data_IF_298464962168
#
_entry.id   IF_298464962168
#
_cell.length_a   1.000
_cell.length_b   1.000
_cell.length_c   1.000
_cell.angle_alpha   90.00
_cell.angle_beta   90.00
_cell.angle_gamma   90.00
#
_symmetry.space_group_name_H-M   'P 1'
#
loop_
_entity.id
_entity.type
_entity.pdbx_description
1 polymer ?
#
# COMPACT_ATOMS: atom_id res chain seq x y z
N UNK A 1 6.29 -27.02 -11.33
CA UNK A 1 6.58 -25.42 -10.08
C UNK A 1 5.17 -25.75 -9.80
N UNK A 2 3.83 -25.92 -10.10
CA UNK A 2 2.90 -26.09 -9.26
C UNK A 2 2.91 -26.62 -7.88
N UNK A 3 3.76 -27.68 -7.56
CA UNK A 3 4.17 -28.52 -6.43
C UNK A 3 5.03 -28.15 -5.08
N UNK A 4 5.86 -26.66 -5.71
CA UNK A 4 6.64 -25.93 -4.72
C UNK A 4 8.39 -26.90 -4.82
N UNK A 5 8.35 -27.65 -5.58
CA UNK A 5 9.84 -28.53 -5.96
C UNK A 5 10.04 -27.90 -7.10
N UNK A 6 11.15 -26.65 -6.86
CA UNK A 6 11.94 -25.58 -7.79
C UNK A 6 13.01 -26.47 -8.49
N UNK A 7 13.51 -27.07 -7.62
CA UNK A 7 15.06 -27.65 -7.76
C UNK A 7 14.73 -28.74 -8.57
N UNK A 8 13.49 -29.75 -8.75
CA UNK A 8 13.19 -31.02 -9.81
C UNK A 8 12.91 -30.26 -10.53
N UNK A 9 12.04 -28.91 -10.77
CA UNK A 9 11.87 -28.76 -11.85
C UNK A 9 12.78 -27.96 -12.80
N UNK A 10 13.99 -27.67 -12.02
CA UNK A 10 15.20 -27.02 -12.52
C UNK A 10 15.33 -28.78 -13.44
N UNK A 11 15.72 -29.21 -12.80
CA UNK A 11 16.52 -30.50 -13.42
C UNK A 11 15.99 -31.07 -14.66
N UNK A 12 14.64 -31.63 -14.02
CA UNK A 12 13.30 -31.97 -15.35
C UNK A 12 13.80 -30.86 -16.54
N UNK A 13 13.61 -29.76 -16.44
CA UNK A 13 13.98 -28.75 -17.52
C UNK A 13 15.17 -28.59 -18.09
N UNK A 14 16.64 -28.71 -17.09
CA UNK A 14 17.41 -29.03 -18.00
C UNK A 14 18.08 -30.09 -18.45
N UNK A 15 17.44 -31.58 -17.96
CA UNK A 15 17.30 -32.59 -19.10
C UNK A 15 16.56 -32.35 -20.04
N UNK A 16 14.98 -32.35 -20.51
CA UNK A 16 14.76 -31.49 -21.55
C UNK A 16 15.20 -30.64 -22.38
N UNK A 17 16.47 -29.44 -21.96
CA UNK A 17 17.33 -28.92 -22.81
C UNK A 17 18.38 -29.88 -23.38
N UNK A 18 18.64 -30.86 -22.68
CA UNK A 18 20.14 -31.58 -23.33
C UNK A 18 19.14 -32.60 -24.14
N UNK A 19 17.97 -33.13 -24.03
CA UNK A 19 17.64 -34.54 -25.17
C UNK A 19 16.97 -33.67 -26.38
N UNK A 20 16.87 -32.65 -25.97
CA UNK A 20 16.05 -31.63 -27.04
C UNK A 20 16.46 -30.27 -27.45
N UNK A 21 17.94 -31.05 -28.08
CA UNK A 21 18.59 -29.63 -28.09
C UNK A 21 17.93 -28.26 -28.96
N UNK A 22 18.17 -27.04 -28.00
CA UNK A 22 17.58 -26.05 -28.35
C UNK A 22 16.44 -25.45 -28.48
N UNK A 23 15.18 -26.74 -27.74
CA UNK A 23 13.78 -26.41 -27.27
C UNK A 23 14.24 -25.13 -26.23
N UNK A 24 13.12 -23.74 -27.08
CA UNK A 24 13.19 -22.69 -26.53
C UNK A 24 12.08 -22.71 -25.29
N UNK A 25 11.23 -23.63 -25.47
CA UNK A 25 10.21 -23.68 -24.29
C UNK A 25 11.18 -24.27 -22.84
N UNK A 26 11.76 -25.53 -23.20
CA UNK A 26 12.42 -25.78 -21.88
C UNK A 26 13.78 -24.70 -21.48
N UNK A 27 14.01 -24.45 -22.60
CA UNK A 27 14.96 -23.17 -21.78
C UNK A 27 14.35 -22.34 -21.02
N UNK A 28 13.28 -21.80 -21.39
CA UNK A 28 12.35 -20.88 -20.75
C UNK A 28 11.48 -21.13 -19.30
N UNK A 29 11.40 -22.23 -19.21
CA UNK A 29 10.86 -23.40 -18.25
C UNK A 29 12.17 -23.38 -16.97
N UNK A 30 13.26 -23.73 -17.91
CA UNK A 30 14.40 -23.55 -17.04
C UNK A 30 15.26 -22.30 -15.95
N UNK A 31 14.57 -20.95 -17.46
CA UNK A 31 14.65 -19.75 -16.62
C UNK A 31 13.97 -19.27 -15.51
N UNK A 32 12.54 -19.98 -15.52
CA UNK A 32 11.61 -19.17 -14.49
C UNK A 32 12.29 -20.48 -13.22
N UNK A 33 12.84 -21.19 -13.58
CA UNK A 33 12.93 -22.34 -12.28
C UNK A 33 14.58 -22.14 -11.75
N UNK A 34 15.57 -21.66 -12.32
CA UNK A 34 16.75 -21.03 -11.92
C UNK A 34 16.36 -19.87 -11.39
N UNK A 35 15.63 -18.71 -11.53
CA UNK A 35 14.74 -17.64 -10.94
C UNK A 35 14.55 -18.19 -9.22
N UNK A 36 13.76 -19.12 -9.24
CA UNK A 36 12.97 -19.47 -8.00
C UNK A 36 14.13 -19.96 -7.44
N UNK A 37 15.93 -20.63 -7.67
CA UNK A 37 16.30 -21.00 -6.95
C UNK A 37 17.71 -20.31 -6.58
N UNK A 38 17.35 -18.68 -6.87
CA UNK A 38 18.44 -17.89 -6.67
C UNK A 38 19.34 -17.48 -7.38
N UNK A 39 19.45 -18.06 -9.16
CA UNK A 39 20.43 -17.72 -9.71
C UNK A 39 19.77 -17.09 -11.14
N UNK A 40 19.49 -15.63 -10.75
CA UNK A 40 18.97 -14.23 -11.58
C UNK A 40 19.63 -14.13 -12.88
N UNK A 41 21.05 -14.59 -13.22
CA UNK A 41 22.09 -14.16 -14.30
C UNK A 41 21.97 -15.63 -15.08
N UNK A 42 21.68 -16.58 -14.89
CA UNK A 42 21.30 -17.56 -15.62
C UNK A 42 19.95 -17.89 -16.15
N UNK A 43 19.04 -17.22 -14.74
CA UNK A 43 17.46 -17.34 -15.61
C UNK A 43 17.80 -16.20 -16.66
N UNK A 44 18.07 -15.45 -16.78
CA UNK A 44 17.76 -13.97 -17.69
C UNK A 44 18.80 -14.81 -19.09
N UNK A 45 19.78 -15.29 -18.94
CA UNK A 45 20.66 -15.68 -20.36
C UNK A 45 19.69 -17.30 -20.41
N UNK A 46 19.12 -17.77 -19.88
CA UNK A 46 18.06 -18.90 -20.62
C UNK A 46 16.81 -18.37 -21.67
N UNK A 47 16.49 -17.29 -20.72
CA UNK A 47 15.24 -16.55 -21.16
C UNK A 47 15.80 -15.90 -22.55
N UNK A 48 16.57 -14.68 -22.44
CA UNK A 48 16.87 -14.70 -23.75
C UNK A 48 16.91 -15.15 -25.08
N UNK A 49 17.78 -16.25 -24.80
CA UNK A 49 17.81 -17.53 -25.68
C UNK A 49 16.71 -18.44 -26.43
N UNK A 50 16.02 -18.27 -25.14
CA UNK A 50 14.69 -18.83 -25.63
C UNK A 50 13.94 -17.49 -26.47
N UNK A 51 14.08 -15.99 -26.19
CA UNK A 51 13.30 -15.18 -26.96
C UNK A 51 14.15 -15.16 -28.85
N UNK A 52 15.31 -15.33 -28.31
CA UNK A 52 15.73 -14.96 -29.68
C UNK A 52 15.69 -16.26 -30.59
N UNK A 53 15.19 -17.73 -29.81
CA UNK A 53 15.05 -18.65 -31.29
C UNK A 53 13.20 -18.44 -31.50
N UNK A 54 12.80 -18.03 -30.26
CA UNK A 54 10.87 -17.62 -30.95
C UNK A 54 10.77 -16.34 -30.89
N UNK A 55 10.52 -15.47 -31.66
CA UNK A 55 10.82 -13.78 -30.94
C UNK A 55 9.17 -13.60 -31.07
N UNK A 56 8.52 -14.81 -32.04
CA UNK A 56 6.68 -14.78 -31.47
C UNK A 56 6.08 -15.37 -30.65
N UNK A 57 6.92 -15.78 -29.64
CA UNK A 57 6.27 -16.34 -28.32
C UNK A 57 6.48 -15.57 -27.09
N UNK A 58 4.59 -14.90 -26.85
CA UNK A 58 5.18 -13.80 -25.90
C UNK A 58 5.11 -14.36 -24.45
N UNK A 59 4.70 -15.37 -24.41
CA UNK A 59 5.18 -15.51 -22.81
C UNK A 59 6.87 -15.76 -22.45
N UNK A 60 7.52 -15.47 -23.50
CA UNK A 60 9.33 -15.68 -23.06
C UNK A 60 9.44 -14.19 -22.77
N UNK A 61 9.31 -13.41 -23.36
CA UNK A 61 8.97 -11.77 -22.91
C UNK A 61 8.87 -11.35 -21.74
N UNK A 62 7.39 -12.25 -21.40
CA UNK A 62 6.76 -11.92 -19.57
C UNK A 62 7.62 -12.83 -18.57
N UNK A 63 8.38 -13.92 -19.38
CA UNK A 63 8.92 -14.51 -18.07
C UNK A 63 10.39 -13.65 -18.25
N UNK A 64 11.52 -13.03 -19.54
CA UNK A 64 12.60 -12.35 -19.01
C UNK A 64 12.21 -10.92 -18.15
N UNK A 65 11.15 -9.99 -18.51
CA UNK A 65 10.59 -9.36 -18.04
C UNK A 65 10.40 -9.73 -16.43
N UNK A 66 9.90 -10.27 -15.96
CA UNK A 66 9.85 -10.61 -15.17
C UNK A 66 10.54 -11.09 -14.24
N UNK A 67 11.90 -11.88 -14.42
CA UNK A 67 13.26 -11.69 -13.80
C UNK A 67 13.93 -10.66 -13.37
N UNK A 68 13.82 -9.73 -14.67
CA UNK A 68 14.80 -8.35 -14.91
C UNK A 68 14.28 -7.34 -13.68
N UNK A 69 12.89 -7.86 -13.76
CA UNK A 69 11.77 -6.54 -12.68
C UNK A 69 12.07 -6.82 -11.33
N UNK A 70 12.02 -8.58 -11.05
CA UNK A 70 12.28 -8.80 -9.56
C UNK A 70 14.28 -9.04 -8.94
N UNK A 71 14.95 -8.84 -10.00
CA UNK A 71 15.93 -8.27 -9.87
C UNK A 71 16.39 -6.44 -9.49
N UNK A 72 15.39 -5.85 -9.60
CA UNK A 72 15.31 -4.40 -9.56
C UNK A 72 15.76 -3.79 -10.81
N UNK A 73 15.42 -4.40 -12.17
CA UNK A 73 16.20 -4.01 -13.61
C UNK A 73 15.29 -2.92 -14.12
N UNK A 74 14.25 -2.71 -13.58
CA UNK A 74 13.01 -2.44 -14.22
C UNK A 74 13.04 -1.70 -15.58
N UNK A 75 14.31 -0.80 -16.12
CA UNK A 75 14.62 -0.39 -17.20
C UNK A 75 14.55 -1.36 -18.38
N UNK A 76 15.22 -2.41 -18.04
CA UNK A 76 15.63 -3.62 -19.07
C UNK A 76 14.15 -4.40 -19.00
N UNK A 77 13.38 -4.38 -17.73
CA UNK A 77 12.01 -5.08 -18.25
C UNK A 77 11.39 -4.24 -18.97
N UNK A 78 11.25 -3.02 -18.67
CA UNK A 78 10.66 -2.11 -19.85
C UNK A 78 10.89 -2.35 -21.27
N UNK A 79 12.13 -2.33 -21.75
CA UNK A 79 12.78 -2.29 -22.97
C UNK A 79 12.58 -4.08 -23.48
N UNK A 80 12.22 -5.16 -22.41
CA UNK A 80 11.99 -6.21 -22.92
C UNK A 80 10.02 -6.12 -23.23
N UNK A 81 9.45 -5.83 -22.43
CA UNK A 81 8.04 -6.17 -22.63
C UNK A 81 7.53 -5.04 -24.13
N UNK A 82 8.33 -3.67 -24.01
CA UNK A 82 8.02 -3.13 -25.79
C UNK A 82 8.52 -3.83 -27.00
N UNK A 83 9.62 -4.34 -26.56
CA UNK A 83 10.09 -5.50 -27.67
C UNK A 83 9.17 -6.66 -28.12
N UNK A 84 8.39 -7.29 -26.52
CA UNK A 84 7.81 -8.37 -26.55
C UNK A 84 6.29 -7.82 -27.74
N UNK A 85 5.82 -6.39 -27.27
CA UNK A 85 4.43 -6.02 -27.55
C UNK A 85 4.70 -5.51 -29.25
N UNK A 86 5.75 -5.35 -29.91
CA UNK A 86 6.36 -4.90 -31.41
C UNK A 86 6.33 -6.64 -32.24
N UNK A 87 6.87 -7.39 -31.43
CA UNK A 87 6.67 -8.83 -32.33
C UNK A 87 5.47 -9.61 -31.94
N UNK A 88 4.64 -9.55 -30.68
CA UNK A 88 3.55 -10.04 -30.32
C UNK A 88 2.73 -9.17 -30.25
N UNK A 89 1.84 -8.33 -31.57
CA UNK A 89 1.25 -7.32 -31.52
C UNK A 89 0.03 -7.72 -30.81
N UNK A 90 -0.87 -8.87 -31.37
CA UNK A 90 -1.80 -9.39 -30.87
C UNK A 90 -2.05 -9.96 -30.03
N UNK A 91 -0.75 -10.52 -28.78
CA UNK A 91 -0.94 -10.75 -27.55
C UNK A 91 -1.45 -9.85 -26.62
N UNK A 92 -2.41 -9.98 -25.88
CA UNK A 92 -3.09 -9.73 -24.83
C UNK A 92 -2.44 -9.12 -23.17
N UNK A 93 -2.25 -10.79 -22.97
CA UNK A 93 -1.43 -10.71 -22.15
C UNK A 93 -0.04 -9.77 -22.09
N UNK A 94 1.19 -10.25 -23.19
CA UNK A 94 1.71 -9.23 -22.67
C UNK A 94 1.60 -7.56 -22.60
N UNK A 95 0.60 -6.90 -23.40
CA UNK A 95 0.28 -6.04 -23.08
C UNK A 95 -0.17 -5.46 -22.09
N UNK A 96 -1.46 -6.54 -20.97
CA UNK A 96 -1.44 -6.43 -19.51
C UNK A 96 -0.41 -6.06 -18.76
N UNK A 97 0.47 -6.88 -19.24
CA UNK A 97 2.09 -7.29 -18.30
C UNK A 97 2.94 -6.06 -18.52
N UNK A 98 2.92 -5.35 -19.86
CA UNK A 98 3.47 -4.10 -19.79
C UNK A 98 3.07 -3.20 -18.81
N UNK A 99 1.43 -2.86 -18.83
CA UNK A 99 0.69 -1.90 -18.51
C UNK A 99 1.00 -1.95 -16.31
N UNK A 100 0.82 -3.50 -16.59
CA UNK A 100 1.02 -3.63 -14.35
C UNK A 100 2.47 -3.03 -14.40
N UNK A 101 3.48 -3.53 -15.64
CA UNK A 101 5.40 -2.85 -14.87
C UNK A 101 4.96 -1.49 -14.91
N UNK A 102 4.35 -0.72 -16.08
CA UNK A 102 4.36 0.65 -15.98
C UNK A 102 3.58 1.19 -14.55
N UNK A 103 2.34 0.70 -14.07
CA UNK A 103 1.77 0.95 -12.86
C UNK A 103 2.62 0.28 -11.67
N UNK A 104 3.32 -0.30 -11.95
CA UNK A 104 4.15 -0.84 -10.33
C UNK A 104 5.14 -0.13 -10.28
N UNK A 105 5.61 1.01 -11.37
CA UNK A 105 7.27 1.70 -11.78
C UNK A 105 6.71 3.07 -11.86
N UNK A 106 5.21 3.53 -11.40
CA UNK A 106 4.52 4.78 -11.26
C UNK A 106 5.56 5.94 -12.65
N UNK A 107 4.77 4.86 -13.56
CA UNK A 107 5.01 4.77 -15.22
C UNK A 107 3.50 5.56 -15.24
N UNK A 108 2.73 6.04 -14.72
CA UNK A 108 1.36 6.37 -14.97
C UNK A 108 0.47 6.60 -16.91
N UNK A 109 1.76 7.71 -17.20
CA UNK A 109 1.42 8.00 -18.24
C UNK A 109 1.69 7.39 -19.32
N UNK A 110 2.80 6.28 -19.83
CA UNK A 110 3.32 5.13 -20.30
C UNK A 110 1.91 4.00 -19.94
N UNK A 111 1.40 3.12 -19.08
CA UNK A 111 0.46 3.03 -19.12
C UNK A 111 -0.72 3.05 -19.27
N UNK A 112 -1.29 4.47 -19.29
CA UNK A 112 -2.10 5.13 -19.93
C UNK A 112 -2.39 4.87 -21.57
N UNK A 113 -0.92 5.20 -22.00
CA UNK A 113 -0.86 5.41 -23.77
C UNK A 113 -0.67 4.27 -24.41
N UNK A 114 -0.35 2.34 -23.45
CA UNK A 114 -0.90 1.41 -23.82
C UNK A 114 -1.93 0.88 -23.55
N UNK A 115 -2.93 1.28 -22.37
CA UNK A 115 -4.75 1.13 -22.39
C UNK A 115 -4.94 1.40 -23.89
N UNK A 116 -5.13 2.79 -24.17
CA UNK A 116 -5.70 3.62 -25.09
C UNK A 116 -5.06 2.89 -26.53
N UNK A 117 -3.93 2.38 -26.34
CA UNK A 117 -3.59 2.11 -27.81
C UNK A 117 -4.30 0.20 -27.88
N UNK A 118 -4.02 -0.57 -27.05
CA UNK A 118 -5.33 -1.79 -26.87
C UNK A 118 -6.41 -1.11 -27.15
N UNK A 119 -6.82 -0.37 -26.74
CA UNK A 119 -9.11 0.12 -27.01
C UNK A 119 -8.97 0.39 -28.54
N UNK A 120 -7.85 1.32 -29.33
CA UNK A 120 -7.95 1.39 -30.53
C UNK A 120 -7.30 0.09 -31.06
N UNK A 121 -7.15 -0.67 -30.68
CA UNK A 121 -6.98 -2.04 -31.72
C UNK A 121 -8.23 -3.01 -31.13
N UNK A 122 -9.15 -2.80 -30.67
CA UNK A 122 -10.01 -3.30 -30.32
C UNK A 122 -10.28 -4.34 -29.21
N UNK A 123 -9.36 -3.60 -28.36
CA UNK A 123 -9.42 -4.56 -27.02
C UNK A 123 -10.43 -4.27 -26.04
N UNK A 124 -11.28 -4.37 -25.94
CA UNK A 124 -12.74 -3.93 -24.49
C UNK A 124 -12.86 -5.16 -23.24
N UNK A 125 -12.07 -5.04 -22.75
CA UNK A 125 -12.43 -6.42 -21.67
C UNK A 125 -12.55 -5.40 -19.99
N UNK A 126 -13.17 -5.86 -19.27
CA UNK A 126 -13.18 -5.38 -18.00
C UNK A 126 -12.07 -4.80 -17.36
N UNK A 127 -11.05 -6.01 -17.88
CA UNK A 127 -9.71 -5.58 -16.86
C UNK A 127 -8.66 -5.01 -17.59
N UNK A 128 -8.52 -4.51 -18.83
CA UNK A 128 -8.56 -3.36 -19.63
C UNK A 128 -8.88 -1.81 -18.92
N UNK A 129 -10.09 -1.74 -18.91
CA UNK A 129 -10.61 -0.71 -17.77
C UNK A 129 -9.87 -0.61 -16.51
N UNK A 130 -9.78 -1.64 -15.60
CA UNK A 130 -9.30 -1.78 -14.27
C UNK A 130 -7.75 -0.81 -14.68
N UNK A 131 -7.00 -1.99 -15.66
CA UNK A 131 -5.46 -1.36 -15.50
C UNK A 131 -5.48 0.30 -15.89
N UNK A 132 -6.78 0.83 -17.12
CA UNK A 132 -6.51 2.15 -17.55
C UNK A 132 -7.39 3.23 -16.14
N UNK A 133 -8.11 2.92 -15.18
CA UNK A 133 -8.48 3.43 -14.36
C UNK A 133 -7.54 3.71 -13.10
N UNK A 134 -6.39 2.14 -12.82
CA UNK A 134 -5.29 2.34 -12.13
C UNK A 134 -4.56 3.34 -12.46
N UNK A 135 -4.52 3.62 -13.99
CA UNK A 135 -3.44 4.64 -14.48
C UNK A 135 -3.65 6.19 -14.42
N UNK A 136 -5.15 6.57 -14.22
CA UNK A 136 -5.93 7.89 -14.44
C UNK A 136 -6.00 8.00 -12.81
N UNK A 137 -6.09 7.08 -11.79
CA UNK A 137 -6.19 7.36 -10.83
C UNK A 137 -4.96 8.19 -10.08
N UNK A 138 -3.88 7.18 -11.16
CA UNK A 138 -2.14 7.90 -10.54
C UNK A 138 -1.97 8.84 -11.18
N UNK A 139 -2.54 9.23 -12.37
CA UNK A 139 -2.29 10.57 -12.96
C UNK A 139 -3.25 11.78 -11.81
N UNK A 140 -4.04 11.71 -10.96
CA UNK A 140 -4.50 12.33 -10.51
C UNK A 140 -6.01 12.62 -11.00
N UNK A 141 -6.50 12.06 -11.92
CA UNK A 141 -7.77 11.98 -12.76
C UNK A 141 -9.15 11.38 -12.45
N UNK A 142 -9.07 11.63 -11.39
CA UNK A 142 -10.14 10.67 -10.37
C UNK A 142 -11.83 10.47 -11.22
N UNK A 143 -11.99 11.29 -11.43
CA UNK A 143 -13.37 11.70 -12.40
C UNK A 143 -13.62 11.10 -13.59
N UNK A 144 -12.65 10.48 -14.48
CA UNK A 144 -12.67 10.16 -15.81
C UNK A 144 -11.68 8.08 -14.86
N UNK A 145 -11.62 8.23 -13.81
CA UNK A 145 -10.95 7.13 -13.08
C UNK A 145 -12.23 5.96 -13.08
N UNK A 146 -13.28 7.50 -12.32
CA UNK A 146 -14.57 6.83 -12.03
C UNK A 146 -15.61 6.03 -12.92
N UNK A 147 -15.62 6.93 -14.16
CA UNK A 147 -16.29 6.64 -15.28
C UNK A 147 -15.78 5.06 -16.38
N UNK A 148 -14.39 5.20 -16.07
CA UNK A 148 -13.61 3.76 -16.59
C UNK A 148 -13.93 2.62 -15.65
N UNK A 149 -13.72 2.97 -14.61
CA UNK A 149 -14.23 1.70 -13.39
C UNK A 149 -15.89 1.04 -13.68
N UNK A 150 -16.94 2.42 -13.63
CA UNK A 150 -18.24 2.01 -14.06
C UNK A 150 -18.41 1.34 -15.13
N UNK A 151 -17.45 1.04 -16.35
CA UNK A 151 -17.67 0.69 -17.85
C UNK A 151 -16.88 -0.74 -17.92
N UNK A 152 -16.07 -0.65 -16.89
CA UNK A 152 -15.49 -2.20 -16.65
C UNK A 152 -16.53 -3.11 -15.50
N UNK A 153 -17.58 -2.16 -14.33
CA UNK A 153 -18.19 -2.81 -14.22
C UNK A 153 -19.46 -3.67 -15.18
N UNK A 154 -19.84 -2.62 -15.91
CA UNK A 154 -21.23 -3.19 -17.12
C UNK A 154 -20.41 -4.41 -17.93
N UNK A 155 -19.35 -4.43 -17.85
CA UNK A 155 -18.63 -5.88 -18.73
C UNK A 155 -18.72 -7.00 -17.43
N UNK A 156 -18.86 -6.58 -16.15
CA UNK A 156 -18.59 -7.48 -15.11
C UNK A 156 -19.30 -7.33 -14.14
N UNK A 157 -20.36 -7.48 -13.84
CA UNK A 157 -21.23 -6.79 -12.96
C UNK A 157 -21.12 -6.99 -11.79
N UNK A 158 -20.80 -8.39 -11.70
CA UNK A 158 -20.27 -9.25 -10.08
C UNK A 158 -19.17 -9.62 -10.15
N UNK A 159 -18.19 -8.71 -10.33
CA UNK A 159 -17.15 -8.62 -9.66
C UNK A 159 -17.13 -7.78 -8.45
N UNK A 160 -16.70 -8.33 -7.46
CA UNK A 160 -17.11 -7.58 -6.09
C UNK A 160 -15.59 -6.64 -6.18
N UNK A 161 -14.35 -6.77 -6.63
CA UNK A 161 -13.39 -5.84 -6.84
C UNK A 161 -13.27 -4.77 -7.48
N UNK A 162 -14.01 -4.67 -8.82
CA UNK A 162 -14.41 -3.64 -9.88
C UNK A 162 -15.64 -2.98 -9.49
N UNK A 163 -16.61 -3.83 -8.63
CA UNK A 163 -17.39 -2.94 -8.24
C UNK A 163 -17.07 -2.22 -6.92
N UNK A 164 -16.39 -2.33 -6.46
CA UNK A 164 -15.67 -1.69 -5.01
C UNK A 164 -14.70 -0.16 -5.37
N UNK A 165 -13.85 -0.59 -6.73
CA UNK A 165 -13.14 0.40 -7.74
C UNK A 165 -14.01 1.27 -8.20
N UNK A 166 -15.53 0.68 -8.46
CA UNK A 166 -15.49 1.90 -9.41
C UNK A 166 -16.55 2.99 -7.85
N UNK A 167 -16.91 2.20 -7.43
CA UNK A 167 -17.83 2.96 -5.93
C UNK A 167 -16.87 4.08 -5.73
N UNK A 168 -15.63 3.52 -4.75
CA UNK A 168 -14.82 3.98 -4.20
C UNK A 168 -13.90 5.48 -5.08
N UNK A 169 -13.51 5.40 -6.69
CA UNK A 169 -13.34 6.06 -7.39
C UNK A 169 -14.68 7.51 -8.08
N UNK A 170 -15.74 6.97 -8.06
CA UNK A 170 -16.81 7.70 -7.74
C UNK A 170 -17.18 8.56 -6.42
N UNK A 171 -17.41 8.00 -5.34
CA UNK A 171 -16.96 8.59 -4.05
C UNK A 171 -15.77 9.89 -4.04
N UNK A 172 -14.72 9.58 -4.74
CA UNK A 172 -13.40 10.49 -4.83
C UNK A 172 -13.49 11.83 -5.82
N UNK A 173 -14.07 11.34 -6.59
CA UNK A 173 -14.28 11.85 -7.30
C UNK A 173 -15.82 13.67 -7.34
N UNK A 174 -16.67 12.92 -6.58
CA UNK A 174 -17.79 13.66 -5.98
C UNK A 174 -17.11 14.26 -4.43
N UNK A 175 -16.33 13.82 -3.77
CA UNK A 175 -15.62 14.10 -2.46
C UNK A 175 -14.54 15.60 -2.81
N UNK A 176 -14.30 15.61 -4.15
CA UNK A 176 -13.54 17.18 -3.98
C UNK A 176 -13.88 18.27 -2.55
N UNK A 177 -15.02 18.51 -1.83
CA UNK A 177 -14.68 19.05 -0.95
C UNK A 177 -15.17 18.38 0.04
N UNK A 178 -15.23 16.97 0.39
CA UNK A 178 -15.40 15.97 1.89
C UNK A 178 -15.04 14.80 1.71
N UNK A 179 -13.43 14.83 2.08
CA UNK A 179 -12.87 13.91 1.67
C UNK A 179 -12.73 12.72 3.09
N UNK A 180 -14.12 13.00 3.85
CA UNK A 180 -14.53 11.92 4.88
C UNK A 180 -15.01 10.97 4.14
N UNK A 181 -16.15 11.45 3.37
CA UNK A 181 -17.24 10.92 3.03
C UNK A 181 -16.50 9.95 1.74
N UNK A 182 -15.63 10.18 1.02
CA UNK A 182 -14.69 8.94 0.46
C UNK A 182 -14.10 7.82 1.01
N UNK A 183 -13.77 8.15 2.21
CA UNK A 183 -12.74 7.22 2.94
C UNK A 183 -13.96 6.39 3.62
N UNK A 184 -14.90 6.67 3.96
CA UNK A 184 -16.25 5.94 4.81
C UNK A 184 -16.58 4.76 3.88
N UNK A 185 -16.48 5.25 2.78
CA UNK A 185 -17.30 4.19 1.61
C UNK A 185 -15.87 3.06 1.39
N UNK A 186 -15.18 3.77 1.31
CA UNK A 186 -13.68 2.92 1.10
C UNK A 186 -13.62 1.99 1.88
N UNK A 187 -13.54 2.18 3.06
CA UNK A 187 -13.53 1.12 4.72
C UNK A 187 -14.68 0.09 5.08
N UNK A 188 -15.90 0.87 4.48
CA UNK A 188 -17.21 0.04 4.89
C UNK A 188 -17.15 -1.22 3.78
N UNK A 189 -16.51 -1.01 2.55
CA UNK A 189 -16.61 -1.80 1.15
C UNK A 189 -15.41 -2.95 2.08
N UNK A 190 -14.41 -2.67 2.78
CA UNK A 190 -13.17 -3.50 3.23
C UNK A 190 -13.17 -4.38 3.60
N UNK A 191 -13.77 -3.88 5.28
CA UNK A 191 -13.88 -4.00 6.86
C UNK A 191 -13.49 -5.74 6.52
N UNK A 192 -14.88 -6.40 6.20
CA UNK A 192 -14.25 -7.56 6.31
C UNK A 192 -13.04 -8.68 5.76
N UNK A 193 -12.28 -8.19 5.05
CA UNK A 193 -11.16 -8.61 4.25
C UNK A 193 -9.89 -7.65 5.04
N UNK A 194 -10.30 -6.62 5.68
CA UNK A 194 -9.00 -5.73 6.16
C UNK A 194 -8.07 -6.51 6.84
N UNK A 195 -8.42 -7.32 7.96
CA UNK A 195 -6.93 -7.99 8.41
C UNK A 195 -5.97 -8.63 7.13
N UNK A 196 -6.59 -9.57 6.68
CA UNK A 196 -6.10 -10.74 6.23
C UNK A 196 -4.89 -10.16 4.84
N UNK A 197 -5.91 -9.22 4.42
CA UNK A 197 -5.25 -7.89 3.47
C UNK A 197 -4.08 -7.48 4.05
N UNK A 198 -4.33 -6.54 4.91
CA UNK A 198 -2.87 -6.39 5.97
C UNK A 198 -2.05 -7.22 6.15
N UNK A 199 -2.38 -8.09 6.87
CA UNK A 199 -1.49 -9.17 6.92
C UNK A 199 -0.33 -9.80 5.46
N UNK A 200 -1.28 -9.87 4.79
CA UNK A 200 -0.84 -10.57 3.13
C UNK A 200 0.20 -9.62 2.84
N UNK A 201 -0.01 -7.75 2.94
CA UNK A 201 1.30 -6.97 2.86
C UNK A 201 2.56 -7.10 3.67
N UNK A 202 2.30 -8.03 4.49
CA UNK A 202 3.37 -7.43 5.93
C UNK A 202 3.04 -6.39 6.48
N UNK A 203 1.74 -5.62 7.06
CA UNK A 203 1.72 -4.48 7.98
C UNK A 203 2.68 -4.85 9.07
N UNK A 204 2.99 -4.04 9.37
CA UNK A 204 4.14 -3.67 10.90
C UNK A 204 3.63 -3.14 11.55
N UNK A 205 2.93 -1.89 11.51
CA UNK A 205 2.84 -0.58 12.59
C UNK A 205 1.92 -1.20 13.66
N UNK A 206 1.38 -1.80 13.68
CA UNK A 206 0.74 -2.51 15.27
C UNK A 206 1.80 -2.90 16.38
N UNK A 207 2.59 -3.79 15.75
CA UNK A 207 3.91 -4.39 16.25
C UNK A 207 5.23 -3.18 16.53
N UNK A 208 4.76 -2.21 15.65
CA UNK A 208 6.20 -0.94 15.94
C UNK A 208 5.61 -0.21 16.91
N UNK A 209 4.37 0.04 16.81
CA UNK A 209 3.75 0.55 18.38
C UNK A 209 4.03 -0.05 19.67
N UNK A 210 3.82 -1.15 19.40
CA UNK A 210 3.98 -2.06 20.94
C UNK A 210 5.52 -1.97 21.36
N UNK A 211 6.22 -2.05 20.07
CA UNK A 211 7.43 -1.68 20.49
C UNK A 211 7.90 -0.05 21.11
N UNK A 212 7.56 0.29 20.49
CA UNK A 212 7.92 1.85 20.72
C UNK A 212 7.45 2.10 22.40
N UNK A 213 6.54 1.90 22.65
CA UNK A 213 5.61 1.88 24.05
C UNK A 213 6.22 1.06 25.37
N UNK A 214 6.39 -0.23 24.77
CA UNK A 214 7.69 -0.76 25.93
C UNK A 214 9.33 -0.50 25.83
N UNK A 215 9.66 0.68 24.81
CA UNK A 215 10.66 1.37 25.07
C UNK A 215 10.79 2.75 25.71
N UNK A 216 9.53 3.58 25.69
CA UNK A 216 9.39 4.69 26.29
C UNK A 216 8.89 4.42 27.92
N UNK A 217 7.93 3.52 27.67
CA UNK A 217 7.48 3.18 28.76
C UNK A 217 7.39 1.60 29.48
N UNK A 218 9.02 1.67 30.16
CA UNK A 218 9.44 0.19 30.11
C UNK A 218 8.53 -0.23 31.71
N UNK A 219 7.70 0.48 32.05
CA UNK A 219 7.00 0.32 33.33
C UNK A 219 5.93 -0.80 33.19
N UNK A 220 5.40 -0.68 31.60
CA UNK A 220 4.32 -1.30 31.26
C UNK A 220 4.68 -2.84 31.03
N UNK A 221 5.82 -3.22 31.30
CA UNK A 221 6.78 -4.55 31.23
C UNK A 221 6.53 -5.57 32.56
N UNK A 222 6.09 -4.45 33.69
CA UNK A 222 5.73 -4.82 34.87
C UNK A 222 4.33 -4.83 35.44
N UNK A 223 3.66 -4.54 34.49
CA UNK A 223 2.40 -4.91 34.57
C UNK A 223 2.01 -3.56 35.02
N UNK A 224 2.41 -2.06 35.47
CA UNK A 224 2.08 -0.91 35.59
C UNK A 224 1.17 0.05 34.89
N UNK A 225 -0.40 -0.17 35.11
CA UNK A 225 -1.21 0.73 34.25
C UNK A 225 -0.72 1.78 33.71
N UNK A 226 -1.30 2.39 32.62
CA UNK A 226 -1.26 3.26 31.61
C UNK A 226 -2.54 3.29 31.12
N UNK A 227 -3.15 4.73 30.82
CA UNK A 227 -4.55 4.87 29.95
C UNK A 227 -4.95 5.77 31.27
N UNK A 228 -6.00 6.52 30.16
CA UNK A 228 -6.95 6.05 29.61
C UNK A 228 -6.19 5.92 28.45
N UNK A 229 -6.58 5.52 27.10
CA UNK A 229 -5.45 5.33 25.65
C UNK A 229 -7.05 5.67 24.63
N UNK A 230 -6.63 6.75 24.19
CA UNK A 230 -7.61 6.76 22.45
C UNK A 230 -7.12 6.24 21.73
N UNK A 231 -7.78 5.29 20.79
CA UNK A 231 -6.95 5.20 19.23
C UNK A 231 -7.84 5.61 18.07
N UNK A 232 -7.45 6.92 17.23
CA UNK A 232 -7.79 7.30 16.35
C UNK A 232 -7.79 6.65 15.15
N UNK A 233 -8.69 6.29 14.07
CA UNK A 233 -8.98 5.67 13.19
C UNK A 233 -8.64 4.16 13.38
N UNK A 234 -8.88 3.59 14.62
CA UNK A 234 -8.98 2.15 15.14
C UNK A 234 -9.31 1.14 14.15
N UNK A 235 -9.57 1.50 12.87
CA UNK A 235 -10.18 0.46 11.83
C UNK A 235 -10.92 -0.75 12.79
N UNK A 236 -10.29 -2.06 11.85
CA UNK A 236 -10.64 -3.43 12.53
C UNK A 236 -10.12 -3.82 14.01
N UNK A 237 -9.41 -2.96 14.85
CA UNK A 237 -8.44 -2.90 16.03
C UNK A 237 -7.21 -3.61 15.96
N UNK A 238 -6.63 -3.36 15.04
CA UNK A 238 -5.19 -4.37 14.87
C UNK A 238 -4.19 -3.78 16.21
N UNK A 239 -4.33 -2.41 16.14
CA UNK A 239 -2.81 -1.85 17.00
C UNK A 239 -3.97 -2.32 18.62
N UNK A 240 -4.84 -2.44 19.34
CA UNK A 240 -5.58 -3.09 20.46
C UNK A 240 -5.36 -4.37 20.32
N UNK A 241 -5.47 -5.16 19.34
CA UNK A 241 -4.72 -6.98 19.27
C UNK A 241 -3.26 -6.34 19.99
N UNK A 242 -2.37 -5.77 18.57
CA UNK A 242 -1.09 -5.96 19.44
C UNK A 242 -0.30 -5.24 20.56
N UNK A 243 -1.49 -4.91 21.51
CA UNK A 243 -1.56 -4.11 22.64
C UNK A 243 -1.82 -4.57 23.58
N UNK A 244 -3.20 -5.95 23.40
CA UNK A 244 -3.98 -6.28 24.13
C UNK A 244 -3.59 -7.00 25.65
N UNK A 245 -1.80 -7.25 25.60
CA UNK A 245 -1.26 -7.93 26.82
C UNK A 245 -0.61 -6.95 27.66
N UNK A 246 -0.83 -5.87 27.10
CA UNK A 246 -0.43 -4.44 27.73
C UNK A 246 -1.23 -4.25 28.64
N UNK A 247 -1.03 -3.55 29.98
CA UNK A 247 -1.94 -3.18 30.83
C UNK A 247 -2.45 -1.29 30.53
N UNK A 248 -2.83 -1.46 29.33
CA UNK A 248 -3.27 0.07 28.74
C UNK A 248 -5.29 -0.37 28.38
N UNK A 249 -5.49 -0.02 29.83
CA UNK A 249 -6.82 0.64 29.80
C UNK A 249 -7.38 1.47 30.62
N UNK A 250 -8.64 2.23 30.56
CA UNK A 250 -9.14 1.85 29.69
C UNK A 250 -8.98 2.18 27.88
N UNK A 251 -9.45 1.54 26.73
CA UNK A 251 -8.84 1.66 25.84
C UNK A 251 -10.24 2.58 24.93
N UNK A 252 -10.35 3.60 24.28
CA UNK A 252 -11.49 4.51 23.51
C UNK A 252 -10.59 4.27 22.06
N UNK A 253 -11.65 3.65 21.30
CA UNK A 253 -11.29 3.43 19.38
C UNK A 253 -12.64 4.63 18.67
N UNK A 254 -11.88 5.66 17.71
CA UNK A 254 -12.64 6.49 16.82
C UNK A 254 -12.45 5.83 15.58
N UNK A 255 -13.67 5.56 14.71
CA UNK A 255 -13.37 5.19 13.34
C UNK A 255 -14.41 5.95 12.51
N UNK A 256 -14.31 6.15 11.23
CA UNK A 256 -15.47 6.92 10.64
C UNK A 256 -16.03 5.94 9.86
N UNK A 257 -15.87 4.75 9.88
CA UNK A 257 -16.61 3.52 8.84
C UNK A 257 -17.17 2.71 10.41
N UNK A 258 -18.59 2.68 10.38
CA UNK A 258 -19.46 1.30 11.00
C UNK A 258 -18.98 0.38 10.46
N UNK A 259 -18.70 0.19 9.62
CA UNK A 259 -17.74 -1.15 9.17
C UNK A 259 -16.91 -1.74 10.11
N UNK A 260 -16.09 -0.97 10.00
CA UNK A 260 -14.78 -1.10 10.82
C UNK A 260 -14.92 -1.40 12.10
N UNK A 261 -15.60 -0.44 12.60
CA UNK A 261 -16.33 -0.37 14.20
C UNK A 261 -16.99 -1.66 14.66
N UNK A 262 -17.47 -2.50 13.79
CA UNK A 262 -18.32 -3.93 13.88
C UNK A 262 -17.35 -4.80 14.11
N UNK A 263 -16.22 -4.98 13.03
CA UNK A 263 -14.77 -5.42 13.48
C UNK A 263 -14.62 -5.58 14.98
N UNK A 264 -13.82 -4.12 14.80
CA UNK A 264 -13.50 -3.90 16.14
C UNK A 264 -14.52 -4.15 17.41
N UNK A 265 -15.14 -4.20 17.07
CA UNK A 265 -16.54 -4.69 18.20
C UNK A 265 -16.26 -6.38 18.60
N UNK A 266 -15.97 -7.14 17.58
CA UNK A 266 -16.04 -8.49 17.58
C UNK A 266 -14.72 -9.20 18.68
N UNK A 267 -13.66 -7.87 18.85
CA UNK A 267 -12.67 -8.51 19.01
C UNK A 267 -12.37 -7.80 20.97
N UNK A 268 -13.84 -7.10 21.04
CA UNK A 268 -14.15 -7.10 22.68
C UNK A 268 -12.56 -6.55 23.25
N UNK A 269 -12.05 -5.65 22.41
CA UNK A 269 -10.36 -5.01 23.24
C UNK A 269 -11.03 -3.17 24.05
N UNK A 270 -11.84 -2.70 23.60
CA UNK A 270 -12.14 -1.43 23.40
C UNK A 270 -13.33 -1.66 24.81
N UNK A 271 -13.29 -0.31 25.52
CA UNK A 271 -14.48 -0.14 26.23
C UNK A 271 -15.27 1.01 26.01
N UNK A 272 -15.12 1.74 24.24
CA UNK A 272 -15.59 2.34 23.93
C UNK A 272 -15.75 2.88 22.48
N UNK A 273 -16.36 2.53 21.68
CA UNK A 273 -16.03 2.55 20.17
C UNK A 273 -17.03 4.06 19.75
N UNK A 274 -16.55 4.89 18.64
CA UNK A 274 -17.22 5.58 18.31
C UNK A 274 -17.12 5.91 16.88
N UNK A 275 -18.41 5.93 16.28
CA UNK A 275 -18.07 6.32 14.53
C UNK A 275 -18.11 8.14 14.56
N UNK A 276 -17.04 8.58 13.98
CA UNK A 276 -16.91 9.89 13.83
C UNK A 276 -15.68 10.51 13.43
N UNK A 277 -15.87 11.53 12.33
CA UNK A 277 -14.83 11.72 11.70
C UNK A 277 -13.37 12.07 13.19
N UNK A 278 -12.17 11.96 12.14
CA UNK A 278 -10.73 11.74 13.52
C UNK A 278 -10.32 13.50 14.05
N UNK A 279 -10.65 14.34 13.80
CA UNK A 279 -10.35 15.73 13.92
C UNK A 279 -11.37 16.15 14.59
N UNK A 280 -13.00 15.75 14.24
CA UNK A 280 -14.17 16.34 14.99
C UNK A 280 -13.65 15.44 16.59
N UNK A 281 -13.15 14.24 16.65
CA UNK A 281 -13.99 13.08 17.59
C UNK A 281 -12.58 14.12 18.71
N UNK A 282 -11.53 14.35 18.22
CA UNK A 282 -10.62 15.06 19.25
C UNK A 282 -10.77 16.47 19.58
N UNK A 283 -11.97 17.61 18.68
CA UNK A 283 -12.05 18.66 19.00
C UNK A 283 -13.51 18.67 20.13
N UNK A 284 -14.19 17.82 20.28
CA UNK A 284 -15.55 17.59 21.04
C UNK A 284 -15.45 16.78 22.03
N UNK A 285 -14.20 15.72 22.33
CA UNK A 285 -14.28 15.26 23.64
C UNK A 285 -13.81 15.99 24.26
N UNK A 286 -14.59 15.79 25.67
CA UNK A 286 -13.88 16.37 26.76
C UNK A 286 -12.81 15.81 27.89
N UNK A 287 -12.45 14.24 27.30
CA UNK A 287 -12.04 13.73 28.35
C UNK A 287 -10.19 14.29 27.43
N UNK A 288 -9.75 13.50 28.59
CA UNK A 288 -7.67 14.02 28.45
C UNK A 288 -7.28 12.45 28.56
N UNK A 289 -6.47 12.31 27.98
CA UNK A 289 -5.66 10.45 27.85
C UNK A 289 -4.35 11.03 28.19
N UNK A 290 -3.80 9.53 28.17
CA UNK A 290 -2.52 9.45 28.78
C UNK A 290 -1.80 8.59 27.33
N UNK A 291 -2.33 8.43 26.75
CA UNK A 291 -1.97 7.88 25.33
C UNK A 291 -2.78 8.13 24.07
N UNK A 292 -2.12 8.85 23.39
CA UNK A 292 -3.49 8.37 22.29
C UNK A 292 -2.34 8.27 20.86
N UNK A 293 -3.14 6.73 20.13
CA UNK A 293 -2.49 6.11 19.68
C UNK A 293 -2.99 6.45 17.70
N UNK A 294 -2.14 6.60 16.53
CA UNK A 294 -3.24 6.92 15.39
C UNK A 294 -1.78 5.99 14.22
N UNK A 295 -2.69 4.83 13.95
CA UNK A 295 -1.71 4.16 13.46
C UNK A 295 -2.56 3.93 11.76
N UNK A 296 -1.59 4.39 10.96
CA UNK A 296 -1.93 4.34 9.55
C UNK A 296 -2.97 4.84 8.83
N UNK A 297 -3.24 6.05 10.01
CA UNK A 297 -4.21 6.94 9.24
C UNK A 297 -3.90 8.47 9.37
N UNK A 298 -3.07 9.07 9.90
CA UNK A 298 -2.33 10.17 8.98
C UNK A 298 -2.13 10.70 7.91
N UNK A 299 -1.98 9.33 7.09
CA UNK A 299 -1.70 9.03 5.36
C UNK A 299 -3.20 9.66 4.78
N UNK A 300 -3.89 10.16 5.38
CA UNK A 300 -5.21 10.35 4.63
C UNK A 300 -5.58 11.88 5.11
N UNK A 301 -4.56 12.29 5.78
CA UNK A 301 -4.30 13.91 6.10
C UNK A 301 -3.13 14.63 5.09
N UNK A 302 -3.21 15.65 4.56
CA UNK A 302 -2.41 16.66 3.98
C UNK A 302 -1.35 17.44 4.74
N UNK A 303 -2.32 18.29 5.66
CA UNK A 303 -1.49 19.27 6.65
C UNK A 303 -1.82 18.16 7.81
N UNK A 304 -1.07 18.50 9.23
CA UNK A 304 -1.08 17.57 10.23
C UNK A 304 -1.50 18.71 11.98
N UNK A 305 -1.31 20.05 11.14
CA UNK A 305 -1.62 20.78 12.21
C UNK A 305 -2.31 20.83 13.03
N UNK A 306 -4.08 20.57 12.50
CA UNK A 306 -4.96 20.48 13.71
C UNK A 306 -5.21 19.54 14.32
N UNK A 307 -4.10 18.16 13.87
CA UNK A 307 -4.37 16.47 14.88
C UNK A 307 -3.59 16.80 15.56
N UNK A 308 -2.50 17.71 15.44
CA UNK A 308 -1.33 18.10 16.49
C UNK A 308 -1.65 18.94 17.37
N UNK A 309 -2.42 20.03 17.21
CA UNK A 309 -3.07 20.92 18.29
C UNK A 309 -4.30 20.56 18.85
N UNK A 310 -4.81 19.30 18.22
CA UNK A 310 -5.98 18.61 18.95
C UNK A 310 -5.27 17.35 20.02
N UNK A 311 -4.79 16.80 19.57
CA UNK A 311 -4.68 15.77 20.28
C UNK A 311 -3.45 16.86 21.10
N UNK A 312 -2.65 17.50 20.88
CA UNK A 312 -1.70 17.98 22.51
C UNK A 312 -2.69 18.81 23.40
N UNK A 313 -3.84 18.98 22.96
CA UNK A 313 -5.10 19.53 23.94
C UNK A 313 -5.40 18.52 24.83
N UNK A 314 -5.55 17.13 24.36
CA UNK A 314 -6.09 16.00 24.64
C UNK A 314 -5.04 15.36 25.25
N UNK A 315 -4.27 15.23 25.63
CA UNK A 315 -3.06 14.92 26.43
C UNK A 315 -3.10 15.22 27.42
N UNK A 316 -3.11 14.36 28.83
CA UNK A 316 -2.46 14.90 30.03
C UNK A 316 -0.62 15.08 29.90
N UNK A 317 -0.90 15.93 31.19
CA UNK A 317 0.47 16.62 31.32
C UNK A 317 1.82 15.22 31.12
N UNK A 318 3.16 15.03 30.51
CA UNK A 318 3.78 13.90 30.36
C UNK A 318 3.39 12.88 29.38
N UNK A 319 1.64 12.86 29.08
CA UNK A 319 1.21 11.99 27.53
C UNK A 319 1.94 12.02 26.60
N UNK A 320 1.11 10.65 25.91
CA UNK A 320 1.98 10.47 24.66
C UNK A 320 1.06 10.34 23.78
N UNK A 321 1.73 10.95 22.60
CA UNK A 321 0.87 10.69 21.10
C UNK A 321 2.02 9.92 20.13
N UNK A 322 1.67 8.40 19.80
CA UNK A 322 2.46 7.96 19.12
C UNK A 322 1.51 7.55 17.83
N UNK A 323 1.68 8.00 16.37
CA UNK A 323 1.54 7.97 15.53
C UNK A 323 2.43 7.69 14.23
N UNK A 324 2.28 6.74 13.02
CA UNK A 324 2.90 6.28 11.71
C UNK A 324 2.38 7.70 10.71
N UNK A 325 3.49 7.73 9.86
CA UNK A 325 3.23 8.40 8.50
C UNK A 325 4.13 7.77 7.50
N UNK A 326 3.70 8.38 6.06
CA UNK A 326 4.39 7.84 5.26
C UNK A 326 5.26 8.74 4.76
N UNK A 327 6.54 8.34 4.60
CA UNK A 327 7.81 9.09 4.41
C UNK A 327 7.41 9.80 2.84
N UNK A 328 8.02 10.78 2.66
CA UNK A 328 8.28 11.11 2.01
C UNK A 328 9.56 11.44 1.04
N UNK A 329 9.67 10.62 0.05
CA UNK A 329 10.97 10.28 -0.34
C UNK A 329 11.82 11.58 -1.16
N UNK A 330 12.76 12.05 -0.76
CA UNK A 330 13.23 13.59 -1.62
C UNK A 330 13.99 13.02 -2.95
N UNK A 331 14.61 11.92 -3.06
CA UNK A 331 15.34 10.92 -3.88
C UNK A 331 14.46 10.31 -4.88
N UNK A 332 12.93 10.40 -5.21
CA UNK A 332 13.07 10.17 -6.40
C UNK A 332 12.69 10.80 -7.46
N UNK A 333 13.09 10.86 -8.32
CA UNK A 333 13.14 11.67 -9.60
C UNK A 333 11.80 12.35 -9.98
N UNK A 334 10.87 12.68 -9.17
CA UNK A 334 9.49 12.84 -9.28
C UNK A 334 9.54 14.67 -9.22
N UNK A 335 9.78 14.94 -10.54
CA UNK A 335 10.43 16.57 -10.65
C UNK A 335 9.13 17.56 -10.22
N UNK A 336 7.98 17.08 -9.69
CA UNK A 336 6.88 17.21 -8.71
C UNK A 336 7.01 18.38 -7.23
N UNK A 337 7.92 17.37 -6.60
CA UNK A 337 7.67 17.47 -5.01
C UNK A 337 8.80 17.97 -4.46
N UNK A 338 9.76 18.21 -5.32
CA UNK A 338 10.36 19.31 -4.78
C UNK A 338 10.26 20.61 -4.02
N UNK A 339 11.07 20.67 -2.44
CA UNK A 339 10.24 21.74 -1.66
C UNK A 339 9.07 21.92 -1.04
N UNK A 340 8.11 20.12 -1.13
CA UNK A 340 7.62 20.23 -0.48
C UNK A 340 6.98 19.88 0.91
N UNK A 341 6.41 20.17 1.32
CA UNK A 341 6.33 19.28 2.92
C UNK A 341 5.53 18.40 2.97
N UNK A 342 4.52 18.08 2.49
CA UNK A 342 4.02 16.66 2.50
C UNK A 342 2.93 16.68 0.66
N UNK A 343 3.06 15.33 -0.32
CA UNK A 343 2.66 15.09 -1.33
C UNK A 343 1.79 14.30 -1.31
N UNK A 344 0.14 14.44 -2.00
CA UNK A 344 -0.34 13.44 -2.40
C UNK A 344 0.18 11.92 -3.10
N UNK A 345 0.28 10.54 -2.64
CA UNK A 345 0.84 9.47 -3.15
C UNK A 345 -0.34 8.93 -4.22
N UNK A 346 -0.32 8.04 -4.58
CA UNK A 346 -1.01 7.21 -5.82
C UNK A 346 -2.08 6.81 -5.70
N UNK A 347 -2.26 6.25 -4.47
CA UNK A 347 -3.83 5.85 -3.97
C UNK A 347 -4.47 6.95 -2.82
N UNK A 348 -4.77 8.03 -2.85
CA UNK A 348 -5.19 8.90 -2.35
C UNK A 348 -4.78 8.98 -0.55
N UNK A 349 -3.52 8.85 0.02
CA UNK A 349 -2.56 8.53 1.01
C UNK A 349 -1.17 9.82 0.67
N UNK A 350 -1.06 10.50 1.91
CA UNK A 350 0.11 11.45 1.59
C UNK A 350 1.13 11.29 2.84
N UNK A 351 2.30 11.27 2.02
CA UNK A 351 3.26 10.96 2.42
C UNK A 351 3.64 12.73 2.92
N UNK A 352 4.98 12.42 3.80
CA UNK A 352 5.57 13.81 4.64
C UNK A 352 6.32 13.35 4.70
N UNK A 353 7.42 15.09 4.98
CA UNK A 353 9.17 14.70 5.26
C UNK A 353 9.01 15.33 6.61
N UNK A 354 9.86 14.43 6.88
CA UNK A 354 10.63 14.24 8.29
C UNK A 354 10.57 15.76 9.14
N UNK A 355 11.57 16.41 8.24
CA UNK A 355 11.26 18.33 8.55
C UNK A 355 9.80 18.75 8.88
N UNK A 356 9.39 18.40 8.23
CA UNK A 356 7.80 18.84 8.38
C UNK A 356 7.02 18.38 9.71
N UNK A 357 7.40 17.51 9.85
CA UNK A 357 6.44 16.21 10.86
C UNK A 357 7.29 16.86 12.21
N UNK A 358 8.45 17.44 11.93
CA UNK A 358 8.77 17.59 13.38
C UNK A 358 8.71 19.11 13.97
N UNK A 359 8.72 19.77 12.45
CA UNK A 359 8.44 21.22 12.77
C UNK A 359 6.79 21.45 13.19
N UNK A 360 6.01 20.81 12.76
CA UNK A 360 4.68 20.93 13.21
C UNK A 360 4.69 20.56 14.54
N UNK A 361 4.99 19.35 15.02
CA UNK A 361 5.35 18.49 16.34
C UNK A 361 5.35 19.63 17.29
N UNK A 362 6.88 20.77 17.05
CA UNK A 362 7.27 21.45 17.73
C UNK A 362 6.53 22.39 17.86
N UNK A 363 5.80 23.01 17.18
CA UNK A 363 5.18 24.34 16.88
C UNK A 363 3.95 23.77 17.36
N UNK A 364 3.40 22.82 17.93
CA UNK A 364 2.39 22.45 18.40
C UNK A 364 2.04 21.81 19.77
N UNK A 365 3.79 22.48 20.45
CA UNK A 365 4.46 22.48 21.71
C UNK A 365 5.00 20.63 21.89
N UNK A 366 5.13 20.32 21.31
CA UNK A 366 5.15 18.57 22.14
C UNK A 366 7.04 18.68 22.06
N UNK A 367 7.54 17.44 22.68
CA UNK A 367 8.54 17.02 22.83
C UNK A 367 8.88 15.53 21.85
N UNK A 368 9.62 15.53 21.18
CA UNK A 368 10.01 14.49 20.50
C UNK A 368 10.51 13.87 20.84
N UNK A 369 10.08 12.47 21.73
CA UNK A 369 10.57 11.58 22.41
C UNK A 369 11.98 10.47 21.37
N UNK A 370 11.11 9.84 19.78
CA UNK A 370 11.09 9.10 19.67
C UNK A 370 11.00 9.35 18.18
N UNK A 371 11.59 9.23 17.19
CA UNK A 371 11.33 9.31 15.49
C UNK A 371 11.97 7.79 15.05
N UNK A 372 11.32 6.82 14.74
CA UNK A 372 11.85 5.84 13.73
C UNK A 372 11.29 5.41 12.61
N UNK A 373 12.40 5.61 12.02
CA UNK A 373 12.04 5.08 10.02
C UNK A 373 12.28 3.96 10.04
N UNK A 374 11.12 3.36 9.44
CA UNK A 374 10.76 1.82 9.11
C UNK A 374 9.83 1.61 8.29
N UNK A 375 10.35 -0.08 7.47
CA UNK A 375 8.85 -0.60 6.30
C UNK A 375 8.06 -0.64 7.56
N UNK A 376 6.93 -0.06 7.00
CA UNK A 376 5.48 -0.03 7.37
C UNK A 376 4.35 -0.85 6.89
N UNK A 377 4.89 -1.72 5.65
CA UNK A 377 3.99 -2.67 4.78
C UNK A 377 4.70 -2.94 3.53
N UNK A 378 4.50 -3.30 2.68
CA UNK A 378 4.99 -4.10 1.08
C UNK A 378 3.67 -3.81 0.17
N UNK A 379 3.78 -2.72 -0.77
CA UNK A 379 2.98 -2.66 -1.65
C UNK A 379 3.36 -3.42 -3.29
N UNK A 380 2.48 -3.85 -3.68
CA UNK A 380 3.15 -4.84 -5.11
C UNK A 380 4.84 -5.54 -4.74
N UNK A 381 4.79 -5.36 -3.66
CA UNK A 381 6.20 -6.58 -3.22
C UNK A 381 7.55 -5.36 -3.59
N UNK A 382 7.29 -3.90 -2.77
CA UNK A 382 8.14 -2.98 -2.68
C UNK A 382 7.61 -2.32 -1.26
N UNK A 383 8.95 -2.31 -0.36
CA UNK A 383 8.32 -1.12 0.91
C UNK A 383 7.88 -0.61 0.82
N UNK A 384 6.99 -0.08 1.63
CA UNK A 384 6.30 1.59 1.73
C UNK A 384 7.44 1.87 3.18
N UNK A 385 8.13 2.59 2.93
CA UNK A 385 8.79 3.47 4.23
C UNK A 385 8.09 4.66 4.75
N UNK A 386 8.17 4.81 6.10
CA UNK A 386 7.54 5.44 6.86
C UNK A 386 8.05 6.13 8.36
N UNK A 387 7.76 6.79 9.22
CA UNK A 387 7.92 7.20 10.04
C UNK A 387 6.72 6.27 11.69
N UNK A 388 7.45 6.22 12.59
CA UNK A 388 6.97 6.24 13.75
C UNK A 388 7.04 7.12 14.49
N UNK A 389 6.74 7.73 15.00
CA UNK A 389 6.76 9.27 16.28
C UNK A 389 6.35 9.23 17.19
N UNK A 390 6.89 9.41 18.08
CA UNK A 390 6.49 9.27 19.64
C UNK A 390 6.75 10.64 20.17
N UNK A 391 5.52 11.24 20.17
CA UNK A 391 5.68 12.79 21.36
C UNK A 391 4.87 12.98 22.45
N UNK A 392 5.92 13.72 23.26
CA UNK A 392 5.08 13.72 24.75
C UNK A 392 4.78 15.37 24.63
N UNK A 393 3.44 15.68 25.78
CA UNK A 393 2.98 16.72 25.93
C UNK A 393 3.89 17.19 27.07
N UNK A 394 4.88 18.21 26.76
CA UNK A 394 5.43 18.76 28.17
C UNK A 394 4.53 19.27 29.17
N UNK A 395 4.95 18.52 30.22
CA UNK A 395 4.50 19.28 31.80
C UNK A 395 4.69 20.89 31.89
N UNK A 396 3.54 21.60 32.37
CA UNK A 396 3.53 22.95 32.65
C UNK A 396 4.18 23.06 33.61
#
# INVERSE_FOLDING_TARGET
IQTGNLAGAAEDAAEAVILQRNDPAAKALLGVALMGLDQPEDAIRCLREAVAAEPNNPAFYQGLSTVEDAIGQAPAATATLDAGIQACPGSVGLRNAAIVHRLRSHDFGGAMALAEQAQRSGVADAWLHVLKGHALSGLGRHLEAAEVYADALKLEPADPQIRHLAAASKARAESENEPGDYLRVLFDGYAERFDGQLISLGYRVPGLFRAALLRILPRLRNGEPAGPVLDLGCGTGLVAVAVSDLPLRPMIGVDLSPAMLREATAKGLYAELREKELVTAISEDARNYQIILAGDVLCYFGPLDAVLAGTYRRLIDGGLFLFSVELLSQNSGDQGNEGRDWAPGPHGRFAHTAEYVEREARAAGFLIREIDQQTLRYEMGKPVTGMILALERRPL
#
